data_IF_124540863503
#
_entry.id   IF_124540863503
#
_cell.length_a   1.000
_cell.length_b   1.000
_cell.length_c   1.000
_cell.angle_alpha   90.00
_cell.angle_beta   90.00
_cell.angle_gamma   90.00
#
_symmetry.space_group_name_H-M   'P 1'
#
loop_
_entity.id
_entity.type
_entity.pdbx_description
1 polymer ?
#
# COMPACT_ATOMS: atom_id res chain seq x y z
N UNK A 1 37.06 3.82 16.09
CA UNK A 1 35.76 3.78 17.31
C UNK A 1 34.61 4.11 16.44
N UNK A 2 33.21 3.53 16.81
CA UNK A 2 32.21 3.48 16.56
C UNK A 2 31.24 4.59 17.52
N UNK A 3 29.88 5.01 17.36
CA UNK A 3 29.14 5.27 18.12
C UNK A 3 28.34 4.55 19.11
N UNK A 4 28.36 4.82 20.25
CA UNK A 4 27.25 3.93 20.97
C UNK A 4 25.87 3.51 21.74
N UNK A 5 25.15 4.63 20.42
CA UNK A 5 23.60 4.80 20.37
C UNK A 5 23.24 3.68 20.22
N UNK A 6 21.90 3.19 20.98
CA UNK A 6 20.86 2.25 20.29
C UNK A 6 20.50 2.27 18.42
N UNK A 7 21.05 1.25 17.82
CA UNK A 7 20.91 0.86 16.45
C UNK A 7 19.67 0.39 15.99
N UNK A 8 18.23 1.02 15.89
CA UNK A 8 17.10 0.75 15.16
C UNK A 8 17.21 1.18 13.82
N UNK A 9 16.22 -0.03 12.64
CA UNK A 9 16.51 -0.13 11.52
C UNK A 9 14.94 0.87 11.50
N UNK A 10 15.04 1.84 9.89
CA UNK A 10 14.11 2.66 9.90
C UNK A 10 13.12 2.02 8.69
N UNK A 11 12.54 1.75 9.89
CA UNK A 11 11.17 0.45 9.20
C UNK A 11 9.62 1.41 8.91
N UNK A 12 9.24 1.07 7.56
CA UNK A 12 7.73 1.74 7.45
C UNK A 12 6.79 1.40 8.92
N UNK A 13 6.69 0.17 9.07
CA UNK A 13 6.03 -0.43 10.22
C UNK A 13 5.96 0.18 11.24
N UNK A 14 7.49 0.59 11.72
CA UNK A 14 7.18 1.52 13.10
C UNK A 14 6.55 2.67 12.90
N UNK A 15 6.31 3.34 11.74
CA UNK A 15 5.07 4.13 11.16
C UNK A 15 3.86 4.34 11.86
N UNK A 16 3.34 3.28 11.34
CA UNK A 16 2.03 3.14 11.43
C UNK A 16 1.88 2.29 13.37
N UNK A 17 2.82 1.43 13.75
CA UNK A 17 2.93 1.48 14.87
C UNK A 17 3.15 2.11 16.43
N UNK A 18 3.73 3.60 15.81
CA UNK A 18 3.88 5.21 16.20
C UNK A 18 2.52 5.41 16.07
N UNK A 19 1.65 5.47 15.33
CA UNK A 19 0.17 5.58 15.03
C UNK A 19 -0.68 5.58 15.63
N UNK A 20 -0.64 4.23 15.50
CA UNK A 20 -1.51 3.12 16.41
C UNK A 20 -1.29 3.62 17.67
N UNK A 21 -0.43 3.71 18.11
CA UNK A 21 0.19 3.75 19.98
C UNK A 21 -0.37 5.31 20.48
N UNK A 22 -0.03 6.42 19.92
CA UNK A 22 0.33 7.59 20.38
C UNK A 22 -0.71 8.47 19.51
N UNK A 23 -1.68 7.96 18.47
CA UNK A 23 -2.94 8.89 17.65
C UNK A 23 -3.70 7.55 17.52
N UNK A 24 -4.31 6.83 18.61
CA UNK A 24 -5.22 5.48 18.05
C UNK A 24 -6.60 6.03 17.47
N UNK A 25 -7.05 6.87 18.21
CA UNK A 25 -8.48 7.45 17.64
C UNK A 25 -8.61 8.81 16.72
N UNK A 26 -6.98 8.98 15.78
CA UNK A 26 -6.77 9.71 15.11
C UNK A 26 -7.75 9.47 13.88
N UNK A 27 -9.06 10.14 13.44
CA UNK A 27 -9.88 9.93 12.30
C UNK A 27 -8.83 10.03 10.99
N UNK A 28 -9.21 8.62 10.18
CA UNK A 28 -8.86 8.78 8.37
C UNK A 28 -10.55 8.79 8.20
N UNK A 29 -10.86 9.51 7.09
CA UNK A 29 -12.32 9.52 6.55
C UNK A 29 -11.77 9.44 5.13
N UNK A 30 -12.37 8.32 4.24
CA UNK A 30 -12.03 8.24 2.81
C UNK A 30 -14.07 8.18 2.19
N UNK A 31 -14.03 8.80 1.23
CA UNK A 31 -15.05 8.41 0.27
C UNK A 31 -14.44 6.97 -0.37
N UNK A 32 -15.62 5.75 0.26
CA UNK A 32 -15.71 4.36 -0.77
C UNK A 32 -16.06 4.12 -1.97
N UNK A 33 -15.36 3.33 -2.60
CA UNK A 33 -15.51 3.11 -3.76
C UNK A 33 -16.66 3.11 -4.16
N UNK A 34 -17.84 2.24 -2.95
CA UNK A 34 -18.93 1.82 -3.00
C UNK A 34 -20.21 2.52 -3.33
N UNK A 35 -19.71 4.39 -2.72
CA UNK A 35 -20.26 5.27 -2.71
C UNK A 35 -20.16 5.73 -0.89
N UNK A 36 -20.19 5.24 -0.26
CA UNK A 36 -20.48 5.92 1.65
C UNK A 36 -19.34 6.41 1.89
N UNK A 37 -19.25 7.44 2.73
CA UNK A 37 -18.38 8.06 3.34
C UNK A 37 -17.78 6.61 4.71
N UNK A 38 -16.18 6.41 4.79
CA UNK A 38 -15.86 5.78 5.76
C UNK A 38 -14.89 6.35 6.58
N UNK A 39 -15.22 5.83 7.98
CA UNK A 39 -14.86 6.28 9.16
C UNK A 39 -13.77 5.43 9.46
N UNK A 40 -13.04 5.68 9.82
CA UNK A 40 -11.74 4.86 10.25
C UNK A 40 -10.55 5.61 11.43
N UNK A 41 -9.89 4.39 11.89
CA UNK A 41 -8.86 5.53 12.70
C UNK A 41 -7.49 4.53 12.53
N UNK A 42 -5.97 5.06 12.95
CA UNK A 42 -4.88 4.96 12.70
C UNK A 42 -4.97 3.14 13.60
N UNK A 43 -5.60 3.57 15.12
CA UNK A 43 -5.69 1.80 15.41
C UNK A 43 -6.41 0.84 14.57
N UNK A 44 -7.35 0.96 14.20
CA UNK A 44 -8.21 0.38 12.93
C UNK A 44 -6.96 -0.19 11.97
N UNK A 45 -6.58 1.05 11.17
CA UNK A 45 -5.52 0.77 10.02
C UNK A 45 -4.59 0.03 10.32
N UNK A 46 -3.96 -0.23 11.47
CA UNK A 46 -2.67 -0.83 12.07
C UNK A 46 -3.51 -2.29 12.41
N UNK A 47 -4.19 -2.49 12.99
CA UNK A 47 -4.90 -3.86 13.26
C UNK A 47 -4.99 -4.85 11.85
N UNK A 48 -5.65 -3.80 10.69
CA UNK A 48 -6.27 -4.76 9.40
C UNK A 48 -5.17 -4.60 8.95
N UNK A 49 -3.85 -3.93 8.37
CA UNK A 49 -2.53 -4.29 8.73
C UNK A 49 -1.98 -5.42 8.67
N UNK A 50 -1.87 -5.45 9.90
CA UNK A 50 -1.32 -6.90 10.43
C UNK A 50 -2.44 -7.95 9.88
N UNK A 51 -3.42 -7.65 9.95
CA UNK A 51 -4.44 -8.74 9.47
C UNK A 51 -4.58 -9.31 7.59
N UNK A 52 -3.85 -8.56 7.02
CA UNK A 52 -3.42 -8.11 5.52
C UNK A 52 -1.71 -8.97 5.84
N UNK A 53 -1.29 -8.62 6.39
CA UNK A 53 0.03 -9.63 6.96
C UNK A 53 0.16 -10.73 6.70
N UNK A 54 -0.57 -11.61 7.60
CA UNK A 54 -1.17 -12.82 7.55
C UNK A 54 -1.59 -13.47 6.60
N UNK A 55 -2.57 -12.86 5.76
CA UNK A 55 -3.50 -13.36 4.62
C UNK A 55 -2.30 -13.27 3.44
N UNK A 56 -1.57 -12.50 3.18
CA UNK A 56 -0.17 -12.51 2.61
C UNK A 56 0.99 -13.45 2.44
N UNK A 57 0.89 -13.70 3.79
CA UNK A 57 2.08 -15.06 4.15
C UNK A 57 1.56 -16.46 3.74
N UNK A 58 0.10 -16.30 3.99
CA UNK A 58 -0.86 -17.63 4.00
C UNK A 58 -0.46 -17.95 3.16
N UNK A 59 -0.75 -17.06 1.38
CA UNK A 59 -0.57 -17.58 0.43
C UNK A 59 0.97 -17.73 -0.03
N UNK A 60 2.40 -17.47 0.52
CA UNK A 60 3.46 -17.92 0.18
C UNK A 60 4.29 -16.36 -0.02
N UNK A 61 3.56 -15.46 0.01
CA UNK A 61 4.68 -13.96 0.21
C UNK A 61 5.48 -13.85 0.66
N UNK A 62 6.49 -13.59 0.44
CA UNK A 62 7.57 -13.65 1.07
C UNK A 62 8.55 -11.83 1.32
N UNK A 63 9.74 -11.82 1.63
CA UNK A 63 10.57 -10.29 1.07
C UNK A 63 10.92 -10.58 -0.18
N UNK A 64 10.64 -9.02 -0.55
CA UNK A 64 11.04 -8.95 -1.53
C UNK A 64 10.10 -9.39 -3.01
N UNK A 65 8.78 -9.95 -2.79
CA UNK A 65 7.82 -10.18 -3.49
C UNK A 65 6.85 -8.54 -3.63
N UNK A 66 6.39 -8.55 -5.07
CA UNK A 66 5.80 -7.53 -5.63
C UNK A 66 4.36 -7.47 -5.19
N UNK A 67 3.68 -6.65 -5.07
CA UNK A 67 2.06 -6.71 -5.02
C UNK A 67 1.83 -5.33 -5.70
N UNK A 68 1.32 -5.26 -6.43
CA UNK A 68 0.18 -4.56 -7.32
C UNK A 68 -1.03 -3.97 -6.95
N UNK A 69 -0.78 -2.56 -6.45
CA UNK A 69 -2.35 -1.99 -6.64
C UNK A 69 -2.69 -1.35 -7.38
N UNK A 70 -4.03 -0.94 -7.94
CA UNK A 70 -4.39 -0.39 -8.89
C UNK A 70 -5.76 0.09 -8.00
N UNK A 71 -5.78 1.54 -7.23
CA UNK A 71 -6.69 1.70 -6.49
C UNK A 71 -6.63 3.12 -6.19
N UNK A 72 -7.52 3.75 -5.96
CA UNK A 72 -7.96 5.16 -5.10
C UNK A 72 -7.22 5.81 -3.85
N UNK A 73 -7.50 6.21 -3.48
CA UNK A 73 -7.33 7.51 -2.43
C UNK A 73 -8.16 6.62 -1.00
N UNK A 74 -8.19 5.28 -0.31
CA UNK A 74 -9.12 4.72 0.52
C UNK A 74 -8.28 4.26 1.23
N UNK A 75 -8.67 3.74 2.19
CA UNK A 75 -8.45 3.20 3.92
C UNK A 75 -8.10 1.60 3.37
N UNK A 76 -8.52 0.99 2.61
CA UNK A 76 -8.27 -0.12 1.98
C UNK A 76 -6.40 -0.15 1.52
N UNK A 77 -6.36 0.85 0.80
CA UNK A 77 -5.30 0.91 -0.07
C UNK A 77 -4.19 1.61 1.02
N UNK A 78 -4.32 2.15 2.04
CA UNK A 78 -3.76 2.75 3.17
C UNK A 78 -3.58 1.38 3.89
N UNK A 79 -4.14 0.86 4.38
CA UNK A 79 -3.92 -0.86 4.87
C UNK A 79 -3.34 -2.01 4.22
N UNK A 80 -3.17 -1.63 2.85
CA UNK A 80 -2.47 -2.70 1.65
C UNK A 80 -0.82 -2.36 2.01
N UNK A 81 -0.60 -0.75 1.77
CA UNK A 81 0.65 -0.17 1.79
C UNK A 81 1.36 -1.00 2.98
N UNK A 82 0.61 -0.38 4.75
CA UNK A 82 1.59 -1.35 5.88
C UNK A 82 1.69 -2.21 5.96
N UNK A 83 0.62 -3.33 5.22
CA UNK A 83 0.65 -4.58 5.50
C UNK A 83 1.47 -5.25 4.95
N UNK A 84 1.67 -5.05 3.97
CA UNK A 84 2.50 -5.30 2.39
C UNK A 84 4.19 -4.89 3.03
N UNK A 85 4.69 -3.43 2.78
CA UNK A 85 5.79 -3.20 3.17
C UNK A 85 6.02 -3.54 4.46
N UNK A 86 5.12 -3.84 5.53
CA UNK A 86 5.56 -4.28 6.91
C UNK A 86 6.13 -5.85 6.94
N UNK A 87 5.56 -6.63 6.09
CA UNK A 87 6.28 -7.90 5.87
C UNK A 87 7.67 -8.19 4.74
N UNK A 88 7.78 -7.06 5.09
CA UNK A 88 8.77 -6.58 3.54
C UNK A 88 8.86 -7.11 2.44
N UNK A 89 7.37 -7.26 1.57
CA UNK A 89 7.74 -7.46 0.28
C UNK A 89 7.28 -5.53 -0.27
N UNK A 90 7.02 -5.63 -1.82
CA UNK A 90 7.23 -4.56 -2.11
C UNK A 90 5.40 -4.12 -2.94
N UNK A 91 5.69 -2.60 -2.10
CA UNK A 91 4.12 -2.29 -2.69
C UNK A 91 4.32 -1.45 -3.98
N UNK A 92 3.55 -2.45 -5.06
CA UNK A 92 4.04 -1.61 -6.23
C UNK A 92 2.95 -0.73 -6.62
N UNK A 93 2.58 0.42 -6.96
CA UNK A 93 2.00 0.98 -7.29
C UNK A 93 1.86 1.51 -8.63
N UNK A 94 0.42 0.73 -9.25
CA UNK A 94 0.58 0.89 -10.99
C UNK A 94 -0.45 1.83 -10.92
N UNK A 95 -0.21 2.87 -11.93
CA UNK A 95 -1.25 3.64 -12.55
C UNK A 95 -2.45 3.42 -13.06
N UNK A 96 -3.65 3.06 -12.60
CA UNK A 96 -4.47 2.75 -13.56
C UNK A 96 -5.09 3.60 -14.88
N UNK A 97 -4.71 4.55 -15.15
CA UNK A 97 -4.88 5.98 -15.91
C UNK A 97 -4.09 5.20 -17.21
N UNK A 98 -3.16 4.57 -16.91
CA UNK A 98 -2.01 4.09 -18.71
C UNK A 98 -2.50 3.25 -19.49
N UNK A 99 -2.21 2.99 -20.80
CA UNK A 99 -2.72 2.11 -21.93
C UNK A 99 -2.56 0.80 -21.37
N UNK A 100 -3.58 0.09 -21.80
CA UNK A 100 -2.97 -1.09 -21.32
C UNK A 100 -1.82 -2.16 -21.78
N UNK A 101 -1.41 -1.77 -23.26
CA UNK A 101 0.03 -2.35 -22.54
C UNK A 101 1.36 -2.27 -21.61
N UNK A 102 0.84 -0.70 -21.33
CA UNK A 102 1.87 -0.10 -20.20
C UNK A 102 1.71 -0.87 -18.64
N UNK A 103 0.37 -1.08 -18.71
CA UNK A 103 0.11 -1.71 -17.05
C UNK A 103 0.71 -3.20 -17.66
N UNK A 104 -0.24 -4.15 -18.37
CA UNK A 104 0.41 -5.46 -18.54
C UNK A 104 2.13 -5.68 -18.73
N UNK A 105 2.83 -4.54 -19.58
CA UNK A 105 4.77 -4.14 -19.19
C UNK A 105 4.79 -3.99 -17.75
N UNK A 106 4.54 -2.98 -16.86
CA UNK A 106 4.61 -3.08 -15.77
C UNK A 106 4.68 -3.88 -14.52
N UNK A 107 3.32 -4.65 -15.05
CA UNK A 107 2.88 -5.83 -13.68
C UNK A 107 4.04 -6.77 -14.55
N UNK A 108 3.94 -7.50 -15.80
CA UNK A 108 5.12 -8.50 -16.23
C UNK A 108 6.33 -8.15 -16.28
N UNK A 109 7.29 -6.69 -16.01
CA UNK A 109 8.24 -6.56 -16.13
C UNK A 109 8.55 -6.49 -13.97
N UNK A 110 7.31 -5.62 -13.39
CA UNK A 110 7.85 -6.25 -12.03
C UNK A 110 7.62 -7.62 -11.37
N UNK A 111 7.30 -8.46 -12.35
CA UNK A 111 6.85 -9.92 -11.86
C UNK A 111 5.85 -9.93 -10.30
N UNK A 112 4.39 -9.17 -10.58
CA UNK A 112 4.09 -9.10 -9.72
C UNK A 112 3.44 -10.38 -9.20
N UNK A 113 2.88 -10.29 -8.20
CA UNK A 113 2.56 -12.18 -7.65
C UNK A 113 0.78 -11.73 -7.05
N UNK A 114 0.67 -10.38 -6.23
CA UNK A 114 -0.83 -10.57 -6.15
C UNK A 114 -1.30 -8.74 -6.86
N UNK A 115 -2.28 -8.70 -7.39
CA UNK A 115 -3.08 -7.77 -7.68
C UNK A 115 -4.39 -7.62 -7.02
N UNK A 116 -3.62 -6.11 -6.11
CA UNK A 116 -5.14 -5.68 -5.34
C UNK A 116 -5.85 -4.52 -5.92
N UNK A 117 -7.37 -4.52 -5.93
CA UNK A 117 -7.68 -2.92 -6.86
C UNK A 117 -8.92 -3.20 -6.57
N UNK A 118 -9.69 -1.48 -6.56
CA UNK A 118 -10.52 -1.04 -6.53
C UNK A 118 -12.19 -1.54 -8.01
N UNK A 119 -13.03 -1.74 -7.53
CA UNK A 119 -14.27 -2.10 -8.07
C UNK A 119 -14.33 -1.11 -9.24
N UNK A 120 -13.53 0.00 -9.64
CA UNK A 120 -13.82 0.75 -10.50
C UNK A 120 -13.19 0.40 -11.73
N UNK A 121 -11.83 -0.94 -11.46
CA UNK A 121 -11.00 -1.26 -12.29
C UNK A 121 -11.15 -2.77 -12.58
N UNK A 122 -11.92 -3.50 -12.15
CA UNK A 122 -12.88 -4.43 -12.25
C UNK A 122 -12.80 -4.76 -14.00
N UNK A 123 -13.51 -4.12 -14.56
CA UNK A 123 -13.43 -4.30 -16.48
C UNK A 123 -11.94 -4.72 -16.75
N UNK A 124 -11.02 -3.28 -16.32
CA UNK A 124 -9.86 -3.21 -17.05
C UNK A 124 -9.07 -4.92 -16.33
N UNK A 125 -8.85 -4.90 -15.08
CA UNK A 125 -7.91 -6.09 -14.79
C UNK A 125 -9.04 -7.74 -15.15
N UNK A 126 -9.77 -7.63 -15.84
CA UNK A 126 -10.27 -8.79 -16.31
C UNK A 126 -10.01 -9.03 -17.67
N UNK A 127 -9.96 -8.09 -18.31
CA UNK A 127 -9.59 -7.65 -19.72
C UNK A 127 -8.03 -8.00 -20.11
N UNK A 128 -7.17 -7.48 -19.39
CA UNK A 128 -5.87 -7.88 -19.17
C UNK A 128 -5.06 -9.02 -18.05
N UNK A 129 -5.61 -9.29 -17.17
CA UNK A 129 -5.36 -10.85 -17.15
C UNK A 129 -4.94 -12.09 -17.47
N UNK A 130 -5.54 -12.34 -18.92
CA UNK A 130 -4.62 -13.08 -19.68
C UNK A 130 -3.82 -12.93 -19.96
N UNK A 131 -2.95 -11.81 -19.56
CA UNK A 131 -1.40 -11.16 -20.53
C UNK A 131 -0.91 -11.02 -19.03
N UNK A 132 -1.07 -11.38 -17.86
CA UNK A 132 -0.42 -11.47 -17.01
C UNK A 132 0.13 -12.16 -16.42
N UNK A 133 1.84 -12.37 -16.52
CA UNK A 133 2.11 -13.65 -16.44
C UNK A 133 2.71 -14.38 -15.34
N UNK A 134 2.98 -14.08 -14.10
CA UNK A 134 3.10 -14.07 -12.69
C UNK A 134 2.49 -13.71 -11.39
N UNK A 135 0.83 -12.64 -12.02
CA UNK A 135 0.00 -12.99 -10.83
C UNK A 135 -1.27 -14.01 -10.81
N UNK A 136 -0.57 -14.40 -9.56
CA UNK A 136 -1.57 -15.54 -8.85
C UNK A 136 -2.40 -15.62 -8.28
N UNK A 137 -2.40 -14.47 -7.77
CA UNK A 137 -4.07 -13.79 -6.75
C UNK A 137 -4.17 -12.52 -6.87
N UNK A 138 -5.89 -12.52 -7.20
CA UNK A 138 -6.76 -11.67 -7.99
C UNK A 138 -7.04 -10.79 -6.44
N UNK A 139 -7.10 -9.59 -5.49
CA UNK A 139 -7.90 -8.77 -4.65
C UNK A 139 -8.36 -7.95 -4.43
N UNK A 140 -9.73 -7.73 -4.72
CA UNK A 140 -10.59 -6.74 -5.24
C UNK A 140 -10.88 -6.64 -3.81
N UNK A 141 -10.76 -4.61 -3.53
CA UNK A 141 -11.10 -3.79 -2.49
C UNK A 141 -11.52 -3.21 -2.25
N UNK A 142 -13.25 -4.10 -1.80
CA UNK A 142 -13.89 -4.38 -1.79
C UNK A 142 -14.46 -5.04 -0.21
N UNK A 143 -15.53 -5.77 0.30
CA UNK A 143 -16.61 -6.60 0.81
C UNK A 143 -17.03 -7.73 0.01
N UNK A 144 -17.73 -8.83 0.40
CA UNK A 144 -18.61 -10.06 -0.93
C UNK A 144 -19.20 -9.66 -1.27
N UNK A 145 -20.41 -8.56 -0.61
CA UNK A 145 -21.41 -8.26 -1.93
C UNK A 145 -21.09 -6.87 -2.37
N UNK A 146 -20.28 -6.84 -2.92
CA UNK A 146 -19.40 -5.96 -4.14
C UNK A 146 -19.07 -7.00 -4.82
N UNK A 147 -18.54 -8.34 -4.82
CA UNK A 147 -18.23 -9.05 -5.65
C UNK A 147 -19.07 -9.15 -7.12
N UNK A 148 -18.83 -9.44 -8.39
CA UNK A 148 -19.59 -9.60 -9.07
C UNK A 148 -19.46 -10.95 -9.39
N UNK A 149 -21.02 -11.40 -9.81
CA UNK A 149 -22.04 -12.78 -9.76
C UNK A 149 -20.97 -13.92 -10.62
N UNK A 150 -20.48 -13.28 -11.62
CA UNK A 150 -19.19 -13.77 -12.62
C UNK A 150 -18.03 -12.82 -12.99
N UNK A 151 -17.22 -13.56 -12.94
CA UNK A 151 -15.81 -13.12 -13.23
C UNK A 151 -14.99 -14.03 -13.98
N UNK A 152 -13.98 -13.72 -15.20
CA UNK A 152 -13.25 -14.17 -15.48
C UNK A 152 -11.76 -14.39 -14.31
N UNK A 153 -11.41 -13.78 -13.33
CA UNK A 153 -10.62 -13.23 -12.60
C UNK A 153 -10.82 -15.14 -11.67
N UNK A 154 -9.68 -15.94 -12.30
CA UNK A 154 -9.53 -17.04 -11.11
C UNK A 154 -9.03 -16.47 -9.84
N UNK A 155 -9.91 -17.31 -8.88
CA UNK A 155 -9.81 -17.68 -6.92
C UNK A 155 -9.49 -15.80 -6.64
N UNK A 156 -10.92 -14.99 -7.67
CA UNK A 156 -10.81 -13.70 -6.75
C UNK A 156 -11.84 -13.73 -5.34
N UNK A 157 -10.91 -12.61 -4.90
CA UNK A 157 -11.15 -12.60 -3.26
C UNK A 157 -12.12 -11.27 -2.66
N UNK A 158 -12.76 -11.10 -2.18
CA UNK A 158 -13.18 -9.85 -1.61
C UNK A 158 -11.84 -9.58 -0.62
N UNK A 159 -11.63 -8.21 -0.36
CA UNK A 159 -10.25 -7.75 0.70
C UNK A 159 -11.10 -8.24 2.20
N UNK A 160 -12.04 -7.64 2.50
CA UNK A 160 -12.71 -7.61 3.88
C UNK A 160 -12.88 -9.31 4.12
N UNK A 161 -13.27 -9.85 3.67
CA UNK A 161 -13.82 -11.66 3.80
C UNK A 161 -11.74 -12.47 4.40
N UNK A 162 -11.05 -11.54 3.03
CA UNK A 162 -10.28 -12.23 2.52
C UNK A 162 -8.80 -12.45 4.48
N UNK A 163 -9.18 -11.18 4.74
CA UNK A 163 -8.36 -10.64 5.68
C UNK A 163 -8.98 -10.74 7.25
N UNK A 164 -10.63 -11.06 7.38
CA UNK A 164 -11.43 -10.90 8.56
C UNK A 164 -10.97 -12.35 9.38
N UNK A 165 -10.82 -13.29 8.79
CA UNK A 165 -10.36 -14.63 9.58
C UNK A 165 -8.90 -14.60 10.09
N UNK A 166 -8.00 -13.79 9.61
CA UNK A 166 -6.75 -13.73 10.65
C UNK A 166 -6.41 -12.64 11.77
N UNK A 167 -6.14 -13.63 12.35
CA UNK A 167 -5.29 -13.01 13.58
C UNK A 167 -4.82 -11.93 13.90
N UNK A 168 -4.70 -10.36 14.42
CA UNK A 168 -4.45 -9.28 14.71
C UNK A 168 -2.85 -9.28 15.58
N UNK A 169 -2.84 -10.51 16.17
CA UNK A 169 -1.53 -10.69 17.18
C UNK A 169 -0.67 -11.29 15.67
N UNK A 170 -0.43 -9.89 15.69
CA UNK A 170 1.33 -10.33 14.58
C UNK A 170 1.93 -9.16 15.07
N UNK A 171 3.29 -9.50 14.75
CA UNK A 171 5.08 -8.94 15.24
C UNK A 171 5.66 -8.91 13.66
N UNK A 172 5.69 -7.60 13.62
CA UNK A 172 6.08 -7.12 12.07
C UNK A 172 7.95 -7.86 12.55
N UNK A 173 8.20 -8.34 11.27
CA UNK A 173 9.48 -8.67 11.20
C UNK A 173 10.69 -7.45 11.07
N UNK A 174 11.69 -7.99 11.69
CA UNK A 174 12.59 -6.73 11.26
C UNK A 174 14.07 -7.14 10.48
N UNK A 175 14.27 -6.43 9.75
CA UNK A 175 15.04 -6.01 8.98
C UNK A 175 15.88 -5.23 8.33
N UNK A 176 16.91 -5.31 7.35
CA UNK A 176 17.54 -3.96 6.91
C UNK A 176 16.93 -3.27 6.15
N UNK A 177 17.07 -2.09 7.02
CA UNK A 177 16.43 -0.37 6.19
C UNK A 177 16.40 -0.30 4.78
N UNK A 178 17.34 -1.08 4.12
CA UNK A 178 17.75 -0.47 2.53
C UNK A 178 17.16 -1.62 2.03
N UNK A 179 16.74 -2.47 2.54
CA UNK A 179 15.69 -3.68 1.70
C UNK A 179 14.53 -2.74 1.05
N UNK A 180 14.14 -3.09 -0.25
CA UNK A 180 13.18 -2.60 -1.00
C UNK A 180 11.96 -2.79 -0.28
N UNK A 181 11.21 -1.46 -0.12
CA UNK A 181 9.37 -1.30 0.41
C UNK A 181 8.60 -0.59 -0.75
N UNK A 182 9.13 -0.31 -1.59
CA UNK A 182 7.60 -0.15 -2.54
C UNK A 182 8.43 0.05 -4.08
N UNK A 183 7.39 0.37 -5.04
CA UNK A 183 8.18 0.44 -6.45
C UNK A 183 7.27 1.48 -7.08
N UNK A 184 7.17 1.99 -7.68
CA UNK A 184 6.56 3.50 -8.64
C UNK A 184 6.89 3.39 -10.66
N UNK A 185 6.53 2.97 -11.44
CA UNK A 185 7.09 2.94 -12.76
C UNK A 185 6.61 4.26 -13.48
N UNK A 186 7.85 5.30 -13.60
CA UNK A 186 7.80 6.83 -14.46
C UNK A 186 7.85 6.78 -16.22
N UNK A 187 6.91 6.92 -16.96
CA UNK A 187 6.71 6.64 -18.44
C UNK A 187 7.47 7.82 -18.86
N UNK A 188 8.58 7.71 -18.92
CA UNK A 188 9.19 8.86 -19.58
C UNK A 188 9.50 8.94 -20.93
N UNK A 189 9.59 10.09 -21.32
CA UNK A 189 9.65 10.41 -22.84
C UNK A 189 9.86 9.43 -24.09
N UNK A 190 10.78 8.86 -23.49
CA UNK A 190 11.60 7.38 -24.22
C UNK A 190 11.50 6.51 -23.87
N UNK A 191 10.97 5.10 -24.43
CA UNK A 191 11.25 3.63 -24.26
C UNK A 191 10.10 3.22 -23.27
N UNK A 192 10.10 2.18 -22.79
CA UNK A 192 9.31 1.81 -21.93
C UNK A 192 9.25 2.24 -20.41
N UNK A 193 8.70 2.02 -19.28
CA UNK A 193 8.05 2.65 -18.23
C UNK A 193 9.47 2.46 -17.56
N UNK A 194 9.96 3.24 -16.97
CA UNK A 194 11.26 2.45 -15.45
C UNK A 194 10.82 2.68 -14.52
N UNK A 195 10.69 1.86 -13.30
CA UNK A 195 10.83 1.51 -12.13
C UNK A 195 11.95 2.00 -11.30
N UNK A 196 11.26 2.79 -10.12
CA UNK A 196 11.88 3.07 -9.12
C UNK A 196 11.30 2.78 -8.08
N UNK A 197 12.45 1.45 -7.31
CA UNK A 197 12.86 1.09 -6.33
C UNK A 197 12.92 1.81 -5.25
N UNK A 198 11.78 2.04 -3.94
CA UNK A 198 12.53 2.69 -2.98
C UNK A 198 12.77 1.82 -1.87
N UNK A 199 13.45 2.17 -0.91
CA UNK A 199 13.52 1.35 0.21
C UNK A 199 13.46 1.73 1.78
N UNK A 200 12.99 1.60 2.25
CA UNK A 200 12.30 1.49 3.50
C UNK A 200 13.07 2.52 4.37
N UNK A 201 14.66 2.68 4.34
CA UNK A 201 15.57 3.72 4.77
C UNK A 201 15.34 5.25 4.07
N UNK A 202 14.67 4.94 2.81
CA UNK A 202 14.79 6.46 1.83
C UNK A 202 13.08 6.83 1.72
N UNK A 203 11.93 5.79 2.07
CA UNK A 203 10.85 6.08 2.82
C UNK A 203 11.42 7.25 3.83
N UNK A 204 11.43 6.64 4.91
CA UNK A 204 11.57 7.07 6.24
C UNK A 204 12.13 8.42 6.16
N UNK A 205 13.27 8.73 5.42
CA UNK A 205 14.03 9.77 5.81
C UNK A 205 13.27 10.67 4.98
N UNK A 206 12.70 10.52 3.87
CA UNK A 206 11.67 11.30 3.42
C UNK A 206 10.61 11.88 4.07
N UNK A 207 9.83 10.85 4.56
CA UNK A 207 8.76 11.98 5.40
C UNK A 207 9.83 12.00 6.37
N UNK A 208 10.49 12.30 7.10
CA UNK A 208 10.99 13.46 8.14
C UNK A 208 11.32 14.44 7.61
N UNK A 209 11.53 14.93 6.51
CA UNK A 209 11.92 15.98 5.73
C UNK A 209 10.40 16.50 5.54
N UNK A 210 9.61 15.68 4.85
CA UNK A 210 8.37 16.30 4.32
C UNK A 210 7.64 16.57 5.92
N UNK A 211 7.55 16.19 7.19
CA UNK A 211 6.77 17.23 8.10
C UNK A 211 7.78 18.33 8.42
N UNK A 212 8.83 18.77 8.09
CA UNK A 212 9.25 19.98 8.81
C UNK A 212 8.96 20.52 8.18
N UNK A 213 8.54 22.05 9.23
CA UNK A 213 7.93 23.29 9.02
C UNK A 213 8.37 23.95 7.15
N UNK A 214 9.48 24.05 7.17
CA UNK A 214 9.32 24.42 5.60
C UNK A 214 9.89 23.62 4.61
N UNK A 215 8.90 22.20 4.72
CA UNK A 215 8.72 21.50 3.56
C UNK A 215 7.26 21.27 3.23
N UNK A 216 6.57 20.43 3.84
CA UNK A 216 4.85 20.22 3.97
C UNK A 216 4.33 20.47 5.11
N UNK A 217 5.43 20.60 6.10
CA UNK A 217 4.87 20.86 7.74
C UNK A 217 3.57 19.85 8.45
N UNK A 218 3.08 18.98 7.71
CA UNK A 218 2.48 17.48 8.30
C UNK A 218 2.27 17.64 9.91
N UNK A 219 1.27 18.23 10.29
CA UNK A 219 1.27 18.25 11.90
C UNK A 219 -0.28 17.48 12.34
N UNK A 220 -0.28 17.21 13.60
CA UNK A 220 -1.11 16.26 14.34
C UNK A 220 -2.76 17.56 14.64
N UNK A 221 -2.05 18.65 14.51
CA UNK A 221 -3.46 19.72 14.58
C UNK A 221 -4.02 19.68 12.94
N UNK A 222 -3.25 19.37 11.84
CA UNK A 222 -3.81 19.27 9.99
C UNK A 222 -5.17 18.44 9.98
N UNK A 223 -5.89 18.88 9.25
CA UNK A 223 -6.29 17.48 7.93
C UNK A 223 -5.87 17.76 6.82
N UNK A 224 -5.10 16.49 6.52
CA UNK A 224 -4.87 16.35 4.79
C UNK A 224 -5.72 15.73 4.51
N UNK A 225 -5.55 16.16 3.16
CA UNK A 225 -6.34 15.97 1.79
C UNK A 225 -5.71 15.52 0.95
N UNK A 226 -4.77 14.36 0.51
CA UNK A 226 -3.97 14.12 -0.53
C UNK A 226 -5.11 13.85 -1.58
N UNK A 227 -5.23 15.35 -2.63
CA UNK A 227 -6.01 14.56 -3.85
C UNK A 227 -4.67 14.33 -4.73
N UNK A 228 -3.68 14.13 -4.46
CA UNK A 228 -2.83 13.54 -5.68
C UNK A 228 -2.65 11.89 -5.23
N UNK A 229 -2.53 11.39 -6.17
CA UNK A 229 -3.24 10.05 -6.03
C UNK A 229 -1.83 8.83 -5.44
N UNK A 230 -2.43 8.18 -4.36
CA UNK A 230 -1.60 7.30 -3.95
C UNK A 230 -0.91 6.15 -5.23
N UNK A 231 -1.20 5.82 -6.21
CA UNK A 231 -0.31 5.35 -7.23
C UNK A 231 0.43 6.47 -7.66
N UNK A 232 0.81 7.95 -7.32
CA UNK A 232 1.55 8.45 -8.25
C UNK A 232 2.61 8.80 -6.91
N UNK A 233 3.66 8.45 -6.91
CA UNK A 233 4.98 8.80 -5.99
C UNK A 233 4.77 8.95 -4.68
N UNK A 234 3.80 7.92 -4.49
CA UNK A 234 3.52 7.33 -3.06
C UNK A 234 2.81 8.82 -2.11
N UNK A 235 1.70 9.23 -3.15
CA UNK A 235 0.72 10.17 -3.03
C UNK A 235 1.82 11.51 -2.44
N UNK A 236 3.26 12.25 -2.45
CA UNK A 236 4.43 12.76 -2.16
C UNK A 236 4.58 12.24 -1.15
N UNK A 237 4.18 11.17 -0.30
CA UNK A 237 4.66 10.48 0.89
C UNK A 237 3.55 10.94 2.36
N UNK A 238 2.78 11.86 1.66
CA UNK A 238 1.31 12.31 2.24
C UNK A 238 1.06 11.38 3.49
N UNK A 239 0.61 9.99 2.92
CA UNK A 239 0.13 8.96 3.93
C UNK A 239 1.25 8.72 5.13
N UNK A 240 2.28 8.70 4.66
CA UNK A 240 3.11 8.48 5.50
C UNK A 240 4.07 9.35 6.55
N UNK A 241 3.90 10.79 6.23
CA UNK A 241 3.73 12.05 7.14
C UNK A 241 2.65 11.87 8.43
N UNK A 242 1.44 11.83 7.47
CA UNK A 242 0.52 11.80 8.01
C UNK A 242 0.73 10.90 9.70
N UNK A 243 0.82 9.36 9.18
CA UNK A 243 0.61 8.45 10.14
C UNK A 243 1.89 8.87 11.43
N UNK A 244 2.73 9.24 10.59
CA UNK A 244 4.26 9.60 11.94
C UNK A 244 3.91 10.98 12.58
N UNK A 245 2.95 11.61 12.36
CA UNK A 245 2.55 12.82 13.51
C UNK A 245 1.29 13.37 14.09
N UNK A 246 0.41 11.54 13.18
CA UNK A 246 -0.96 11.86 13.77
C UNK A 246 -1.74 12.56 13.31
N UNK A 247 -1.88 13.19 11.77
CA UNK A 247 -2.46 14.29 11.31
C UNK A 247 -3.97 13.43 10.48
N UNK A 248 -5.20 13.76 11.25
CA UNK A 248 -6.45 13.48 10.34
C UNK A 248 -6.11 13.43 8.80
#
# INVERSE_FOLDING_TARGET
MLGLMQDWPLLQSRIIEYAARFHPRREIVTWSVEGPVHRTDYASVHRRARQLARALERIGISRGDRIATLAWNTWRHLEAWFGISGIGAVVHTVNPRLFDEQIVYIVNHAEDRVLMFDITFLPLVERLAPHFETVEQYVLLSDAAHLPETTTLKDLVAYEDWIAGESDDYEWPVFDENTASGLCYTSGTTGDPKGVLYSHRSTVLHTLIAICADTLGINARQTALPVVPMFHANAWGVPYAAAMTGAK
#
